data_IF_181420783064
#
_entry.id   IF_181420783064
#
_cell.length_a   1.000
_cell.length_b   1.000
_cell.length_c   1.000
_cell.angle_alpha   90.00
_cell.angle_beta   90.00
_cell.angle_gamma   90.00
#
_symmetry.space_group_name_H-M   'P 1'
#
loop_
_entity.id
_entity.type
_entity.pdbx_description
1 polymer ?
#
# COMPACT_ATOMS: atom_id res chain seq x y z
N UNK A 1 -1.97 -9.96 20.57
CA UNK A 1 -3.61 -9.66 19.45
C UNK A 1 -3.61 -8.38 18.85
N UNK A 2 -2.60 -8.69 17.60
CA UNK A 2 -3.11 -7.78 16.03
C UNK A 2 -4.41 -7.71 16.05
N UNK A 3 -5.58 -6.94 16.54
CA UNK A 3 -6.43 -6.72 15.63
C UNK A 3 -7.09 -6.89 14.12
N UNK A 4 -5.82 -6.65 13.07
CA UNK A 4 -5.81 -6.37 11.84
C UNK A 4 -4.19 -7.25 11.44
N UNK A 5 -4.80 -8.41 11.12
CA UNK A 5 -3.32 -8.65 10.31
C UNK A 5 -3.03 -8.54 9.27
N UNK A 6 -1.75 -8.04 8.93
CA UNK A 6 -1.46 -7.53 7.46
C UNK A 6 -2.06 -7.84 6.03
N UNK A 7 -2.61 -8.99 6.50
CA UNK A 7 -3.00 -10.34 5.26
C UNK A 7 -4.33 -9.03 5.16
N UNK A 8 -5.13 -9.23 6.28
CA UNK A 8 -6.58 -8.68 5.82
C UNK A 8 -6.42 -7.08 5.80
N UNK A 9 -5.88 -6.52 6.00
CA UNK A 9 -5.44 -4.93 5.08
C UNK A 9 -5.66 -5.07 3.73
N UNK A 10 -4.61 -5.75 3.78
CA UNK A 10 -4.37 -6.34 1.89
C UNK A 10 -5.36 -6.94 1.23
N UNK A 11 -6.22 -7.28 1.50
CA UNK A 11 -7.58 -7.76 1.01
C UNK A 11 -8.44 -6.22 1.41
N UNK A 12 -8.50 -6.07 1.97
CA UNK A 12 -9.48 -4.64 2.27
C UNK A 12 -8.89 -3.57 1.55
N UNK A 13 -7.96 -3.05 0.84
CA UNK A 13 -6.99 -2.75 -0.08
C UNK A 13 -7.69 -3.20 -1.41
N UNK A 14 -7.07 -4.00 -1.77
CA UNK A 14 -7.73 -4.69 -3.05
C UNK A 14 -9.13 -4.84 -3.55
N UNK A 15 -10.19 -4.75 -2.11
CA UNK A 15 -11.28 -4.99 -2.06
C UNK A 15 -11.86 -3.56 -2.68
N UNK A 16 -10.90 -2.58 -1.89
CA UNK A 16 -11.35 -1.25 -1.87
C UNK A 16 -11.19 -0.51 -3.74
N UNK A 17 -10.15 -1.03 -4.08
CA UNK A 17 -9.67 -0.54 -5.93
C UNK A 17 -10.43 -1.17 -6.46
N UNK A 18 -10.94 -2.43 -6.25
CA UNK A 18 -12.10 -2.72 -7.12
C UNK A 18 -13.49 -2.31 -7.28
N UNK A 19 -13.94 -2.14 -5.64
CA UNK A 19 -15.04 -0.88 -5.81
C UNK A 19 -15.12 0.27 -6.18
N UNK A 20 -13.86 1.20 -6.08
CA UNK A 20 -13.72 2.35 -6.92
C UNK A 20 -13.58 2.05 -8.36
N UNK A 21 -13.16 1.31 -9.33
CA UNK A 21 -13.06 0.72 -10.25
C UNK A 21 -14.30 0.31 -10.68
N UNK A 22 -15.22 -0.42 -10.34
CA UNK A 22 -16.55 -0.70 -9.80
C UNK A 22 -17.50 0.51 -10.37
N UNK A 23 -17.43 1.71 -9.28
CA UNK A 23 -18.24 2.92 -8.88
C UNK A 23 -17.75 4.08 -10.04
N UNK A 24 -16.59 4.03 -10.71
CA UNK A 24 -15.76 4.65 -11.74
C UNK A 24 -16.79 4.49 -13.22
N UNK A 25 -17.20 3.35 -13.29
CA UNK A 25 -17.84 2.71 -14.29
C UNK A 25 -19.55 2.57 -13.92
N UNK A 26 -19.95 2.33 -13.09
CA UNK A 26 -21.85 2.38 -12.81
C UNK A 26 -22.22 3.98 -12.34
N UNK A 27 -21.47 4.38 -11.93
CA UNK A 27 -21.98 5.63 -11.67
C UNK A 27 -20.44 6.55 -10.49
N UNK A 28 -19.96 6.76 -11.82
CA UNK A 28 -18.79 8.07 -11.41
C UNK A 28 -19.27 9.43 -10.47
N UNK A 29 -20.06 10.04 -10.94
CA UNK A 29 -20.90 11.50 -10.32
C UNK A 29 -21.14 10.55 -8.64
N UNK A 30 -21.59 9.56 -8.07
CA UNK A 30 -21.66 9.42 -7.06
C UNK A 30 -20.57 9.21 -5.90
N UNK A 31 -19.57 8.84 -6.47
CA UNK A 31 -17.88 8.93 -6.47
C UNK A 31 -17.29 10.06 -6.27
N UNK A 32 -17.94 10.93 -7.34
CA UNK A 32 -16.93 12.29 -6.82
C UNK A 32 -17.63 13.51 -6.32
N UNK A 33 -18.84 13.37 -6.18
CA UNK A 33 -19.93 13.96 -4.94
C UNK A 33 -20.08 13.30 -3.71
N UNK A 34 -19.12 12.28 -3.21
CA UNK A 34 -19.74 11.57 -1.60
C UNK A 34 -19.00 12.65 -1.07
N UNK A 35 -19.47 12.72 -0.21
CA UNK A 35 -19.09 13.92 1.06
C UNK A 35 -18.12 13.95 1.50
N UNK A 36 -17.27 12.87 1.86
CA UNK A 36 -16.14 13.10 2.16
C UNK A 36 -15.34 13.76 1.51
N UNK A 37 -15.55 13.17 -0.13
CA UNK A 37 -14.39 13.45 -1.36
C UNK A 37 -14.53 15.34 -1.17
N UNK A 38 -15.73 15.65 -1.61
CA UNK A 38 -16.02 16.88 -1.25
C UNK A 38 -14.95 17.48 0.19
N UNK A 39 -15.65 17.45 1.43
CA UNK A 39 -15.42 18.06 2.44
C UNK A 39 -12.86 17.96 2.45
N UNK A 40 -12.73 16.95 2.08
CA UNK A 40 -11.22 16.96 2.00
C UNK A 40 -11.05 17.30 0.70
N UNK A 41 -11.53 17.77 -0.59
CA UNK A 41 -11.14 19.23 -1.75
C UNK A 41 -11.51 20.11 -1.44
N UNK A 42 -12.46 20.43 -0.05
CA UNK A 42 -12.22 21.92 0.13
C UNK A 42 -11.17 22.37 1.38
N UNK A 43 -11.03 21.10 2.64
CA UNK A 43 -9.91 21.63 3.15
C UNK A 43 -8.78 21.74 2.77
N UNK A 44 -8.28 21.32 1.96
CA UNK A 44 -7.10 21.13 0.78
C UNK A 44 -7.32 22.22 -0.42
N UNK A 45 -9.04 23.30 -0.24
CA UNK A 45 -8.76 24.20 -1.16
C UNK A 45 -8.42 24.03 -2.80
N UNK A 46 -8.36 22.43 -2.86
CA UNK A 46 -8.45 21.91 -4.86
C UNK A 46 -9.61 21.94 -5.59
N UNK A 47 -9.72 22.49 -6.54
CA UNK A 47 -11.14 22.41 -7.64
C UNK A 47 -11.52 20.85 -7.15
N UNK A 48 -13.12 20.95 -6.94
CA UNK A 48 -13.78 20.00 -7.13
C UNK A 48 -13.87 19.73 -8.27
N UNK A 49 -13.82 18.27 -8.90
CA UNK A 49 -14.06 17.53 -10.19
C UNK A 49 -15.84 16.63 -9.55
N UNK A 50 -16.29 17.05 -10.80
CA UNK A 50 -17.58 16.22 -10.98
C UNK A 50 -17.34 15.37 -12.12
N UNK A 51 -17.85 14.18 -12.38
CA UNK A 51 -17.47 12.62 -13.23
C UNK A 51 -18.57 12.94 -13.92
N UNK A 52 -18.57 12.96 -15.49
CA UNK A 52 -19.92 12.44 -15.80
C UNK A 52 -19.49 11.62 -16.65
N UNK A 53 -20.36 10.40 -16.55
CA UNK A 53 -20.20 9.00 -17.32
C UNK A 53 -19.96 9.11 -18.68
N UNK A 54 -20.43 9.83 -19.17
CA UNK A 54 -19.76 10.19 -20.84
C UNK A 54 -18.71 10.59 -21.27
N UNK A 55 -17.97 10.19 -19.79
CA UNK A 55 -16.43 10.90 -20.34
C UNK A 55 -15.52 9.31 -20.84
N UNK A 56 -14.86 8.86 -21.71
CA UNK A 56 -14.51 7.60 -21.96
C UNK A 56 -13.17 7.30 -21.14
N UNK A 57 -12.48 8.39 -20.62
CA UNK A 57 -10.92 8.33 -19.63
C UNK A 57 -11.60 7.76 -18.48
N UNK A 58 -13.17 7.43 -18.02
CA UNK A 58 -13.49 6.99 -16.52
C UNK A 58 -13.01 5.19 -17.44
N UNK A 59 -13.29 4.96 -18.22
CA UNK A 59 -12.86 3.71 -18.57
C UNK A 59 -11.48 3.23 -18.69
N UNK A 60 -10.58 3.54 -19.15
CA UNK A 60 -9.64 3.97 -18.92
C UNK A 60 -8.93 3.85 -17.83
N UNK A 61 -9.36 4.82 -16.34
CA UNK A 61 -8.95 4.96 -15.39
C UNK A 61 -9.33 3.46 -14.64
N UNK A 62 -10.71 3.29 -14.74
CA UNK A 62 -10.87 1.63 -14.19
C UNK A 62 -10.00 0.84 -14.35
N UNK A 63 -9.78 0.64 -15.98
CA UNK A 63 -9.20 -0.62 -16.58
C UNK A 63 -7.25 -0.64 -15.19
N UNK A 64 -6.65 0.60 -15.12
CA UNK A 64 -5.84 1.21 -14.32
C UNK A 64 -6.01 0.58 -12.77
N UNK A 65 -6.96 0.82 -12.41
CA UNK A 65 -7.37 0.55 -11.00
C UNK A 65 -7.56 -1.29 -10.85
N UNK A 66 -8.40 -1.94 -11.47
CA UNK A 66 -8.17 -3.30 -11.89
C UNK A 66 -7.03 -3.50 -12.23
N UNK A 67 -5.87 -3.05 -12.53
CA UNK A 67 -4.83 -3.74 -13.19
C UNK A 67 -3.57 -3.97 -11.71
N UNK A 68 -4.09 -2.11 -10.75
CA UNK A 68 -3.56 -2.35 -9.81
C UNK A 68 -3.97 -3.38 -8.67
N UNK A 69 -5.44 -3.47 -8.56
CA UNK A 69 -6.00 -4.85 -7.88
C UNK A 69 -5.68 -6.31 -7.88
N UNK A 70 -5.26 -6.65 -8.99
CA UNK A 70 -4.83 -7.43 -9.25
C UNK A 70 -2.91 -7.98 -9.25
N UNK A 71 -2.20 -6.58 -9.46
CA UNK A 71 -0.80 -6.66 -9.47
C UNK A 71 -0.57 -6.86 -7.55
N UNK A 72 -1.91 -6.61 -7.00
CA UNK A 72 -1.29 -6.58 -5.03
C UNK A 72 -2.29 -8.06 -4.87
N UNK A 73 -3.28 -8.71 -5.63
CA UNK A 73 -4.28 -10.06 -5.38
C UNK A 73 -2.82 -10.90 -5.87
N UNK A 74 -2.62 -11.07 -6.85
CA UNK A 74 -1.50 -12.47 -7.41
C UNK A 74 -0.54 -12.63 -6.26
N UNK A 75 0.35 -11.49 -5.92
CA UNK A 75 1.77 -11.95 -4.86
C UNK A 75 0.60 -12.50 -3.64
N UNK A 76 -0.72 -11.92 -2.76
CA UNK A 76 -1.06 -11.95 -1.95
C UNK A 76 -1.66 -13.51 -1.97
N UNK A 77 -2.29 -14.23 -3.31
CA UNK A 77 -2.18 -15.39 -3.42
C UNK A 77 -1.44 -16.55 -3.64
N UNK A 78 -0.28 -15.94 -3.64
CA UNK A 78 1.33 -16.64 -3.67
C UNK A 78 1.46 -16.46 -2.13
N UNK A 79 0.85 -16.02 -1.40
CA UNK A 79 1.84 -15.81 -0.01
C UNK A 79 3.24 -15.13 -0.27
N UNK A 80 3.53 -14.04 -1.10
CA UNK A 80 4.77 -13.57 -1.48
C UNK A 80 4.78 -12.55 -0.38
N UNK A 81 5.68 -12.44 1.19
CA UNK A 81 5.41 -11.68 1.61
C UNK A 81 6.33 -10.48 1.44
N UNK A 82 7.93 -11.29 0.89
CA UNK A 82 8.62 -10.04 0.63
C UNK A 82 8.79 -9.41 -0.41
N UNK A 83 7.46 -9.45 -1.88
CA UNK A 83 7.47 -8.46 -2.05
C UNK A 83 6.62 -7.41 -1.53
N UNK A 84 5.83 -7.32 -0.78
CA UNK A 84 5.16 -6.45 0.19
C UNK A 84 6.04 -6.03 0.88
N UNK A 85 6.96 -6.46 1.64
CA UNK A 85 7.59 -5.47 2.41
C UNK A 85 8.94 -4.91 1.69
N UNK A 86 8.67 -4.84 0.50
CA UNK A 86 9.42 -3.88 -0.18
C UNK A 86 9.05 -3.04 -1.11
N UNK A 87 7.74 -3.37 -1.23
CA UNK A 87 6.88 -2.27 -2.34
C UNK A 87 5.96 -1.23 -1.66
N UNK A 88 5.59 -1.94 -0.40
CA UNK A 88 4.87 -0.74 0.45
C UNK A 88 5.38 -0.13 0.80
N UNK A 89 6.50 0.05 1.40
CA UNK A 89 7.36 1.36 1.81
C UNK A 89 7.47 2.68 0.28
N UNK A 90 8.10 1.70 -0.82
CA UNK A 90 8.40 2.39 -1.89
C UNK A 90 7.19 3.11 -2.28
N UNK A 91 5.82 2.64 -2.31
CA UNK A 91 4.73 3.16 -3.04
C UNK A 91 4.45 4.14 -1.33
N UNK A 92 3.86 4.01 -0.86
CA UNK A 92 3.78 4.97 0.66
C UNK A 92 4.84 6.63 -0.05
N UNK A 93 5.23 6.27 0.23
CA UNK A 93 6.91 7.43 -0.36
C UNK A 93 5.98 8.10 -1.49
N UNK A 94 5.97 7.39 -2.49
CA UNK A 94 5.00 7.83 -3.71
C UNK A 94 4.05 8.26 -3.77
N UNK A 95 3.55 8.41 -2.65
CA UNK A 95 2.12 8.54 -2.54
C UNK A 95 2.47 10.01 -1.50
N UNK A 96 3.71 10.39 -0.35
CA UNK A 96 4.03 11.05 0.19
C UNK A 96 3.71 11.72 -0.73
N UNK A 97 4.78 12.04 -1.59
CA UNK A 97 5.75 12.49 -2.79
C UNK A 97 4.15 13.34 -3.47
N UNK A 98 3.34 12.64 -3.95
CA UNK A 98 2.13 13.13 -4.42
C UNK A 98 1.30 14.36 -3.97
N UNK A 99 1.18 14.06 -2.38
CA UNK A 99 0.24 14.41 -1.13
C UNK A 99 1.33 15.82 -1.02
N UNK A 100 2.67 16.31 -1.15
CA UNK A 100 3.24 17.09 -1.15
C UNK A 100 3.17 17.94 -2.61
N UNK A 101 2.98 17.43 -3.36
CA UNK A 101 2.92 17.95 -5.02
C UNK A 101 1.95 18.57 -5.29
N UNK A 102 0.41 18.06 -4.62
CA UNK A 102 -0.88 18.48 -4.80
C UNK A 102 -0.74 20.32 -3.86
N UNK A 103 0.30 19.79 -2.15
CA UNK A 103 0.01 20.82 -1.72
C UNK A 103 0.54 22.31 -2.07
N UNK A 104 1.75 21.73 -2.73
CA UNK A 104 2.80 22.77 -3.02
C UNK A 104 1.98 23.64 -4.55
N UNK A 105 1.33 23.17 -5.24
CA UNK A 105 0.73 23.29 -6.88
C UNK A 105 -1.14 22.98 -6.94
N UNK A 106 -1.60 23.49 -6.26
CA UNK A 106 -3.11 23.59 -5.48
C UNK A 106 -3.43 23.84 -7.64
N UNK A 107 -3.64 24.03 -8.23
CA UNK A 107 -3.80 24.65 -9.68
C UNK A 107 -3.11 23.65 -10.58
N UNK A 108 -2.67 22.90 -10.00
CA UNK A 108 -2.33 21.46 -11.56
C UNK A 108 -3.42 20.73 -11.60
N UNK A 109 -3.87 20.45 -12.87
CA UNK A 109 -4.60 19.11 -13.54
C UNK A 109 -5.15 18.07 -12.27
N UNK A 110 -3.45 17.78 -11.59
CA UNK A 110 -3.22 16.42 -10.80
C UNK A 110 -4.09 16.83 -9.77
N UNK A 111 -3.96 18.24 -9.18
CA UNK A 111 -4.18 18.45 -8.02
C UNK A 111 -6.39 18.91 -7.96
N UNK A 112 -6.97 17.52 -7.54
CA UNK A 112 -8.11 18.09 -7.58
C UNK A 112 -8.40 16.94 -6.21
N UNK A 113 -9.85 17.37 -6.15
CA UNK A 113 -10.22 16.71 -4.59
C UNK A 113 -10.68 14.97 -5.44
N UNK A 114 -10.37 14.42 -5.77
CA UNK A 114 -10.83 13.17 -6.00
C UNK A 114 -8.81 12.27 -5.87
N UNK A 115 -8.30 13.25 -6.81
CA UNK A 115 -6.69 12.34 -6.39
C UNK A 115 -6.22 13.01 -5.14
N UNK A 116 -6.58 13.75 -4.30
CA UNK A 116 -6.00 14.23 -3.03
C UNK A 116 -7.00 13.14 -1.90
N UNK A 117 -7.83 12.84 -1.88
CA UNK A 117 -8.52 11.94 -1.40
C UNK A 117 -8.04 10.57 -1.51
N UNK A 118 -7.72 10.03 -2.82
CA UNK A 118 -7.78 8.42 -2.78
C UNK A 118 -5.98 8.84 -2.44
N UNK A 119 -5.14 9.40 -2.25
CA UNK A 119 -3.51 9.93 -1.84
C UNK A 119 -3.60 9.51 -0.48
N UNK A 120 -4.76 10.33 0.14
CA UNK A 120 -4.84 10.68 1.66
C UNK A 120 -5.35 8.95 2.38
N UNK A 121 -6.06 8.44 1.30
CA UNK A 121 -6.36 6.94 2.10
C UNK A 121 -5.65 5.72 1.27
N UNK A 122 -5.06 5.95 0.64
CA UNK A 122 -3.41 5.77 0.31
C UNK A 122 -2.36 5.71 1.39
N UNK A 123 -2.15 6.31 1.77
CA UNK A 123 -1.46 6.99 2.81
C UNK A 123 -1.72 6.21 3.71
N UNK A 124 -2.85 6.71 4.68
CA UNK A 124 -3.25 6.01 5.94
C UNK A 124 -2.94 4.12 5.78
N UNK A 125 -3.82 3.85 4.38
CA UNK A 125 -3.73 2.23 4.28
C UNK A 125 -2.62 1.60 3.77
N UNK A 126 -1.62 2.16 3.56
CA UNK A 126 -0.24 1.97 3.21
C UNK A 126 0.73 2.18 4.52
N UNK A 127 0.05 2.65 5.42
CA UNK A 127 1.14 2.78 6.77
C UNK A 127 0.61 1.70 7.45
N UNK A 128 -0.96 1.76 7.89
CA UNK A 128 -1.24 0.58 8.62
C UNK A 128 -0.65 -0.59 8.40
N UNK A 129 -0.53 -1.05 6.84
CA UNK A 129 -0.29 -2.41 6.38
C UNK A 129 1.49 -2.68 6.72
N UNK A 130 2.19 -1.02 6.51
CA UNK A 130 3.74 -1.23 6.85
C UNK A 130 4.20 -1.19 8.46
N UNK A 131 3.00 -0.63 9.12
CA UNK A 131 3.07 -1.47 10.43
C UNK A 131 2.51 -2.57 10.58
N UNK A 132 1.80 -3.50 10.11
CA UNK A 132 1.67 -4.87 10.69
C UNK A 132 2.25 -5.61 9.86
N UNK A 133 2.98 -5.22 8.68
CA UNK A 133 4.04 -6.44 7.84
C UNK A 133 5.24 -6.04 8.67
N UNK A 134 5.63 -5.17 9.09
CA UNK A 134 6.86 -4.88 10.01
C UNK A 134 7.07 -5.79 11.61
N UNK A 135 5.61 -5.73 11.94
CA UNK A 135 5.42 -6.66 13.56
C UNK A 135 5.99 -7.75 13.12
N UNK A 136 4.59 -8.32 11.83
CA UNK A 136 4.79 -9.92 11.88
C UNK A 136 6.01 -10.48 11.10
N UNK A 137 6.69 -9.23 10.56
CA UNK A 137 8.16 -9.61 9.84
C UNK A 137 9.34 -9.96 11.17
N UNK A 138 8.98 -8.77 12.20
CA UNK A 138 9.95 -9.98 13.55
C UNK A 138 9.96 -10.47 14.20
N UNK A 139 8.12 -10.96 14.38
CA UNK A 139 7.90 -12.14 14.98
C UNK A 139 8.30 -13.36 14.04
N UNK A 140 8.11 -13.60 12.65
CA UNK A 140 8.84 -14.79 11.72
C UNK A 140 10.11 -14.59 12.07
N UNK A 141 10.87 -13.53 12.19
CA UNK A 141 12.34 -13.40 12.36
C UNK A 141 12.78 -14.19 13.47
N UNK A 142 12.00 -13.64 14.73
CA UNK A 142 12.50 -14.59 15.97
C UNK A 142 12.45 -15.70 16.25
N UNK A 143 10.81 -16.55 15.66
CA UNK A 143 10.58 -17.67 15.08
C UNK A 143 12.06 -18.97 14.90
N UNK A 144 12.27 -18.04 13.64
CA UNK A 144 12.98 -18.21 13.12
C UNK A 144 14.48 -18.53 14.04
N UNK A 145 14.77 -17.78 14.70
CA UNK A 145 16.48 -17.72 15.59
C UNK A 145 16.01 -18.60 16.91
N UNK A 146 14.94 -18.54 17.18
CA UNK A 146 14.83 -19.64 18.29
C UNK A 146 14.48 -20.72 17.97
N UNK A 147 14.03 -21.10 16.53
CA UNK A 147 14.03 -22.72 16.07
C UNK A 147 15.30 -23.47 15.68
N UNK A 148 16.11 -22.48 14.72
CA UNK A 148 17.55 -22.70 14.00
C UNK A 148 18.63 -22.20 15.42
N UNK A 149 18.12 -22.03 16.32
CA UNK A 149 19.42 -21.56 17.79
C UNK A 149 20.35 -22.70 17.68
N UNK A 150 19.89 -23.77 17.95
CA UNK A 150 21.13 -24.56 18.09
C UNK A 150 22.11 -24.83 16.45
N UNK A 151 21.41 -25.09 15.20
CA UNK A 151 21.82 -25.27 13.79
C UNK A 151 22.77 -23.84 14.02
N UNK A 152 22.65 -22.89 14.33
CA UNK A 152 23.26 -21.52 14.03
C UNK A 152 24.23 -21.43 15.06
N UNK A 153 23.84 -22.19 16.49
CA UNK A 153 25.64 -21.93 17.34
C UNK A 153 26.39 -23.09 17.16
N UNK A 154 26.45 -24.20 16.37
CA UNK A 154 27.03 -25.50 15.56
C UNK A 154 27.57 -24.86 14.59
N UNK A 155 27.19 -23.89 13.67
CA UNK A 155 27.97 -23.11 12.44
C UNK A 155 28.88 -22.19 13.08
N UNK A 156 28.34 -21.41 13.92
CA UNK A 156 29.23 -20.21 15.03
C UNK A 156 30.71 -21.11 15.59
N UNK A 157 30.45 -22.07 15.81
CA UNK A 157 31.75 -23.07 16.67
C UNK A 157 32.59 -23.36 15.46
N UNK A 158 31.76 -24.12 14.89
CA UNK A 158 32.80 -24.28 13.69
C UNK A 158 33.74 -23.43 12.65
N UNK A 159 33.20 -22.33 12.67
CA UNK A 159 33.97 -20.79 12.03
C UNK A 159 35.01 -20.41 13.21
N UNK A 160 35.01 -20.96 14.40
CA UNK A 160 35.74 -20.40 14.97
C UNK A 160 36.57 -21.60 15.81
N UNK A 161 36.75 -22.74 15.01
CA UNK A 161 38.18 -23.43 15.44
C UNK A 161 39.47 -22.67 14.99
N UNK A 162 39.67 -21.93 15.66
CA UNK A 162 41.56 -21.43 15.78
C UNK A 162 42.47 -22.30 15.13
N UNK A 163 43.21 -22.34 14.13
CA UNK A 163 44.11 -23.23 13.82
C UNK A 163 45.11 -22.59 14.88
N UNK A 164 45.49 -23.73 15.42
CA UNK A 164 46.10 -23.74 16.30
C UNK A 164 47.50 -24.20 15.54
N UNK A 165 48.63 -23.25 14.89
CA UNK A 165 49.64 -22.98 14.39
C UNK A 165 50.81 -24.19 15.44
N UNK A 166 51.14 -25.44 15.05
CA UNK A 166 51.79 -26.05 15.41
C UNK A 166 53.17 -25.39 15.03
N UNK A 167 54.38 -25.27 16.46
CA UNK A 167 55.83 -24.36 16.54
C UNK A 167 56.75 -25.50 15.81
#
# INVERSE_FOLDING_TARGET
MQFLSAKILLYIRVFALVVVSFFLIKDPDALSMAGFIVLLGQAMQVPLIRLTPTNPLLGMTSVVFVTLALSDLIPLLAENWSYFENLVPIRLSGYFCLAAYIYFVPTSIVSNSLVITYVLFEIWGNFLIYNNLRDEKYYRMKKFVEENSEAIRTAHDEQVRVIELDE
#
